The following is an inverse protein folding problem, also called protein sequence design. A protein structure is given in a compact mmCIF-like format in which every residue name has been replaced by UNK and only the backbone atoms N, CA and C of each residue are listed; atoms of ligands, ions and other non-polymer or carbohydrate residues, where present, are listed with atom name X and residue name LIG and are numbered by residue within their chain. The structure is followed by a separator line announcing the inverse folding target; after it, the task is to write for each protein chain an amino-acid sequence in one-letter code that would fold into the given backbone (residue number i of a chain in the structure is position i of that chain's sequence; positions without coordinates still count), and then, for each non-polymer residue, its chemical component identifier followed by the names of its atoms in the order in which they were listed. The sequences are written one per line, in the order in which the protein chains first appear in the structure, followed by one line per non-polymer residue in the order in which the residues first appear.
data_IF_262129309097
#
_entry.id   IF_262129309097
#
_cell.length_a   1.000
_cell.length_b   1.000
_cell.length_c   1.000
_cell.angle_alpha   90.00
_cell.angle_beta   90.00
_cell.angle_gamma   90.00
#
_symmetry.space_group_name_H-M   'P 1'
#
loop_
_entity.id
_entity.type
_entity.pdbx_description
1 polymer ?
#
# COMPACT_ATOMS: atom_id res chain seq x y z
N UNK A 1 -0.05 -22.47 13.35
CA UNK A 1 -0.20 -21.07 12.56
C UNK A 1 0.43 -20.80 11.85
N UNK A 2 0.72 -19.99 10.82
CA UNK A 2 2.09 -20.13 9.72
C UNK A 2 1.96 -18.28 9.76
N UNK A 3 2.90 -17.40 9.74
CA UNK A 3 2.82 -15.71 9.60
C UNK A 3 4.16 -15.73 9.20
N UNK A 4 4.51 -14.19 9.12
CA UNK A 4 6.02 -13.55 9.17
C UNK A 4 6.00 -12.30 10.60
N UNK A 5 6.93 -12.32 11.01
CA UNK A 5 7.60 -11.42 12.29
C UNK A 5 8.57 -10.15 11.41
N UNK A 6 8.15 -9.45 11.69
CA UNK A 6 9.11 -8.06 10.85
C UNK A 6 9.27 -7.19 11.93
N UNK A 7 10.65 -6.74 12.13
CA UNK A 7 11.68 -5.90 12.50
C UNK A 7 11.68 -5.10 11.92
N UNK A 8 11.27 -3.84 12.63
CA UNK A 8 11.93 -2.82 11.81
C UNK A 8 12.97 -1.95 12.62
N UNK A 9 14.21 -2.09 12.36
CA UNK A 9 15.92 -1.33 12.28
C UNK A 9 16.13 0.11 12.18
N UNK A 10 15.46 0.38 11.07
CA UNK A 10 15.70 1.99 10.90
C UNK A 10 14.05 2.61 10.38
N UNK A 11 13.59 3.19 11.18
CA UNK A 11 12.37 3.85 10.92
C UNK A 11 12.55 5.01 9.81
N UNK A 12 13.36 5.44 9.64
CA UNK A 12 13.83 6.74 8.73
C UNK A 12 14.06 6.65 7.29
N UNK A 13 14.14 5.46 6.84
CA UNK A 13 13.83 4.59 5.32
C UNK A 13 13.11 3.90 5.22
N UNK A 14 11.90 2.95 6.49
CA UNK A 14 10.72 2.54 6.29
C UNK A 14 9.87 3.43 5.67
N UNK A 15 8.72 2.08 4.56
CA UNK A 15 7.44 2.76 4.49
C UNK A 15 6.80 1.69 4.61
N UNK A 16 5.98 2.20 5.50
CA UNK A 16 4.56 1.17 6.20
C UNK A 16 3.74 0.73 5.42
N UNK A 17 3.68 1.69 4.61
CA UNK A 17 1.98 1.87 3.40
C UNK A 17 2.28 0.71 2.68
N UNK A 18 4.11 1.34 1.48
CA UNK A 18 4.48 0.39 0.33
C UNK A 18 4.35 -1.00 1.63
N UNK A 19 5.18 -1.49 2.25
CA UNK A 19 5.27 -3.16 2.65
C UNK A 19 3.70 -3.16 3.05
N UNK A 20 2.97 -2.65 3.18
CA UNK A 20 1.66 -3.47 3.50
C UNK A 20 1.18 -3.37 1.83
N UNK A 21 0.58 -2.47 1.21
CA UNK A 21 0.45 -2.88 -0.32
C UNK A 21 1.58 -4.14 -0.59
N UNK A 22 2.87 -4.43 -0.36
CA UNK A 22 3.95 -5.31 -0.84
C UNK A 22 3.20 -7.15 -0.08
N UNK A 23 2.96 -6.84 1.07
CA UNK A 23 2.35 -8.08 1.45
C UNK A 23 1.22 -8.32 1.02
N UNK A 24 0.13 -7.47 0.83
CA UNK A 24 -1.24 -7.96 -0.04
C UNK A 24 -0.75 -8.70 -1.17
N UNK A 25 0.17 -7.42 -2.10
CA UNK A 25 0.36 -8.25 -3.13
C UNK A 25 0.86 -9.64 -3.14
N UNK A 26 1.94 -9.87 -2.06
CA UNK A 26 2.70 -11.21 -2.34
C UNK A 26 1.20 -12.31 -1.57
N UNK A 27 0.82 -12.06 -0.65
CA UNK A 27 -0.22 -12.84 -0.42
C UNK A 27 -1.45 -13.02 -2.04
N UNK A 28 -1.78 -11.97 -2.47
CA UNK A 28 -2.83 -12.83 -3.58
C UNK A 28 -1.68 -13.48 -4.95
N UNK A 29 -0.48 -13.03 -5.22
CA UNK A 29 0.29 -13.75 -6.09
C UNK A 29 0.49 -15.53 -5.54
N UNK A 30 0.46 -15.86 -4.14
CA UNK A 30 0.84 -16.75 -3.72
C UNK A 30 -0.70 -17.76 -3.09
N UNK A 31 -1.44 -17.05 -2.92
CA UNK A 31 -3.04 -17.65 -2.50
C UNK A 31 -4.10 -17.07 -3.45
N UNK A 32 -3.69 -17.28 -5.09
CA UNK A 32 -4.89 -16.23 -5.56
C UNK A 32 -6.49 -16.35 -5.21
N UNK A 33 -6.76 -17.60 -5.20
CA UNK A 33 -7.92 -18.13 -4.88
C UNK A 33 -8.69 -18.22 -3.32
N UNK A 34 -7.35 -18.40 -2.27
CA UNK A 34 -7.87 -18.50 -0.73
C UNK A 34 -7.57 -17.08 -0.06
N UNK A 35 -7.42 -16.04 -0.73
CA UNK A 35 -7.05 -14.89 0.16
C UNK A 35 -7.76 -13.83 -0.23
N UNK A 36 -9.16 -13.73 0.60
CA UNK A 36 -10.35 -12.90 0.66
C UNK A 36 -9.87 -11.33 0.26
N UNK A 37 -10.02 -10.42 -0.50
CA UNK A 37 -9.56 -9.62 -0.91
C UNK A 37 -10.26 -8.03 -0.51
N UNK A 38 -11.46 -8.77 -0.93
CA UNK A 38 -12.80 -8.01 0.33
C UNK A 38 -12.90 -6.93 1.19
N UNK A 39 -11.92 -6.88 2.17
CA UNK A 39 -11.54 -6.16 3.19
C UNK A 39 -10.34 -5.17 2.66
N UNK A 40 -9.88 -5.47 1.79
CA UNK A 40 -8.67 -4.88 1.14
C UNK A 40 -8.97 -3.11 1.16
N UNK A 41 -9.96 -2.76 0.35
CA UNK A 41 -10.54 -1.20 0.20
C UNK A 41 -11.15 -0.64 1.14
N UNK A 42 -11.66 -1.46 2.00
CA UNK A 42 -11.96 -1.04 3.35
C UNK A 42 -11.52 -0.06 4.01
N UNK A 43 -10.07 0.14 3.98
CA UNK A 43 -8.98 0.13 4.74
C UNK A 43 -7.63 1.27 3.62
N UNK A 44 -7.71 1.10 2.65
CA UNK A 44 -7.39 1.70 1.74
C UNK A 44 -7.37 2.61 1.47
N UNK A 45 -9.09 2.51 0.70
CA UNK A 45 -10.18 3.70 0.30
C UNK A 45 -9.53 3.88 -1.03
N UNK A 46 -8.71 3.60 -1.65
CA UNK A 46 -8.00 3.85 -2.92
C UNK A 46 -7.92 2.54 -4.24
N UNK A 47 -9.49 3.02 -4.60
CA UNK A 47 -9.60 1.62 -6.21
C UNK A 47 -8.14 1.35 -7.16
N UNK A 48 -7.61 2.32 -7.41
CA UNK A 48 -6.60 1.94 -8.19
C UNK A 48 -5.52 0.85 -7.77
N UNK A 49 -4.85 1.27 -6.13
CA UNK A 49 -4.28 0.22 -5.66
C UNK A 49 -4.97 -0.62 -5.35
N UNK A 50 -6.23 -0.94 -5.18
CA UNK A 50 -7.10 -2.12 -4.99
C UNK A 50 -7.03 -3.23 -6.11
N UNK A 51 -6.92 -2.24 -7.29
CA UNK A 51 -7.32 -3.31 -8.73
C UNK A 51 -5.65 -3.91 -8.72
N UNK A 52 -5.14 -2.90 -8.79
CA UNK A 52 -3.33 -3.32 -9.25
C UNK A 52 -3.12 -4.37 -8.33
N UNK A 53 -3.60 -4.39 -7.46
CA UNK A 53 -3.53 -5.93 -6.52
C UNK A 53 -4.16 -7.10 -6.85
N UNK A 54 -5.20 -6.74 -7.06
CA UNK A 54 -6.32 -7.54 -7.89
C UNK A 54 -6.07 -8.61 -9.32
N UNK A 55 -5.07 -7.56 -10.08
CA UNK A 55 -4.18 -7.87 -11.20
C UNK A 55 -2.93 -8.20 -11.22
N UNK A 56 -2.05 -8.30 -10.47
CA UNK A 56 -1.53 -8.86 -10.29
C UNK A 56 -0.22 -7.53 -10.78
N UNK A 57 -0.50 -6.54 -11.04
CA UNK A 57 0.01 -5.47 -11.26
C UNK A 57 1.47 -5.16 -10.96
N UNK A 58 2.84 -4.81 -11.67
CA UNK A 58 3.78 -4.17 -11.19
C UNK A 58 3.73 -3.19 -9.75
N UNK A 59 4.11 -3.52 -8.59
CA UNK A 59 4.09 -2.66 -7.76
C UNK A 59 4.79 -1.68 -7.42
N UNK A 60 5.91 -1.17 -8.82
CA UNK A 60 6.26 -0.15 -8.79
C UNK A 60 5.14 1.05 -9.89
N UNK A 61 3.96 0.34 -10.36
CA UNK A 61 3.11 0.79 -11.22
C UNK A 61 1.54 2.09 -10.03
N UNK A 62 1.57 0.90 -9.22
CA UNK A 62 0.71 0.76 -8.08
C UNK A 62 1.56 2.69 -7.18
N UNK A 63 2.45 1.72 -7.24
CA UNK A 63 3.49 3.27 -6.24
C UNK A 63 3.27 4.53 -6.94
N UNK A 64 3.75 4.31 -8.49
CA UNK A 64 3.33 5.44 -9.32
C UNK A 64 1.73 6.49 -9.38
N UNK A 65 0.82 5.45 -9.46
CA UNK A 65 -0.36 5.90 -9.36
C UNK A 65 -0.52 7.06 -8.35
N UNK A 66 0.61 6.83 -7.32
CA UNK A 66 -0.06 7.75 -6.01
C UNK A 66 0.51 8.96 -5.80
N UNK A 67 1.56 8.85 -6.93
CA UNK A 67 2.15 10.27 -6.79
C UNK A 67 2.14 11.55 -7.00
N UNK A 68 0.97 12.02 -7.76
CA UNK A 68 -0.12 12.92 -8.32
C UNK A 68 -0.53 13.54 -7.32
N UNK A 69 -1.48 12.42 -6.17
CA UNK A 69 -2.05 12.61 -5.29
C UNK A 69 -1.55 13.27 -3.80
N UNK A 70 -0.41 12.57 -3.73
CA UNK A 70 0.45 12.89 -2.62
C UNK A 70 0.68 13.78 -2.86
N UNK A 71 1.55 14.60 -3.94
CA UNK A 71 1.95 15.78 -4.20
C UNK A 71 0.88 17.11 -3.88
N UNK A 72 -0.43 16.58 -4.34
CA UNK A 72 -1.40 17.63 -4.48
C UNK A 72 -1.98 17.71 -2.75
N UNK A 73 -1.58 16.88 -2.47
CA UNK A 73 -1.71 16.67 -0.48
C UNK A 73 -0.71 17.11 0.31
N UNK A 74 0.76 16.91 -0.45
CA UNK A 74 1.78 17.66 0.22
C UNK A 74 1.55 19.21 0.38
N UNK A 75 1.22 19.74 -1.19
CA UNK A 75 0.95 21.13 -1.04
C UNK A 75 -0.34 21.55 -0.67
N UNK A 76 -1.84 20.97 -0.15
CA UNK A 76 -2.60 21.23 0.27
C UNK A 76 -2.38 21.22 1.59
N UNK A 77 -1.81 20.63 2.25
CA UNK A 77 -1.60 20.60 3.97
C UNK A 77 -0.56 21.32 4.48
N UNK A 78 0.43 21.99 3.27
CA UNK A 78 1.36 22.83 3.85
C UNK A 78 1.23 24.27 4.90
N UNK A 79 -0.60 24.98 3.99
CA UNK A 79 -1.16 26.09 4.85
C UNK A 79 -1.29 25.66 6.40
N UNK A 80 -1.69 24.62 6.81
CA UNK A 80 -1.84 24.19 8.03
C UNK A 80 -1.39 23.55 9.07
N UNK A 81 0.10 23.27 8.53
CA UNK A 81 0.93 22.70 9.69
C UNK A 81 1.76 23.98 10.36
N UNK A 82 1.34 23.59 11.31
CA UNK A 82 2.14 24.15 12.70
C UNK A 82 3.55 23.94 13.12
N UNK A 83 3.88 22.80 12.67
CA UNK A 83 5.61 21.64 12.73
C UNK A 83 5.59 21.93 11.22
#
# INVERSE_FOLDING_TARGET
CQGVYISITDRSVMRPVALGVQIAHTLKRLYPDQWDTEGLNRLLRHPPTRDGIEQGAPLEEIFQSWQADLEAFRQRRASVLLY
#
